data_IF_932578810223
#
_entry.id   IF_932578810223
#
_cell.length_a   1.000
_cell.length_b   1.000
_cell.length_c   1.000
_cell.angle_alpha   90.00
_cell.angle_beta   90.00
_cell.angle_gamma   90.00
#
_symmetry.space_group_name_H-M   'P 1'
#
loop_
_entity.id
_entity.type
_entity.pdbx_description
1 polymer ?
#
# COMPACT_ATOMS: atom_id res chain seq x y z
N UNK A 1 -8.57 -59.29 -25.13
CA UNK A 1 -7.84 -58.87 -24.14
C UNK A 1 -7.50 -56.90 -24.21
N UNK A 2 -7.96 -56.85 -22.65
CA UNK A 2 -7.76 -55.37 -22.90
C UNK A 2 -6.53 -55.23 -22.08
N UNK A 3 -5.60 -54.40 -22.76
CA UNK A 3 -4.42 -53.73 -22.76
C UNK A 3 -4.21 -52.68 -21.54
N UNK A 4 -5.17 -52.26 -21.33
CA UNK A 4 -5.22 -51.19 -20.58
C UNK A 4 -4.45 -51.12 -19.15
N UNK A 5 -4.79 -52.08 -19.10
CA UNK A 5 -4.39 -52.70 -17.29
C UNK A 5 -3.29 -52.61 -17.09
N UNK A 6 -2.32 -52.92 -18.83
CA UNK A 6 -1.19 -53.54 -18.37
C UNK A 6 0.27 -52.35 -18.63
N UNK A 7 -0.77 -50.71 -19.03
CA UNK A 7 0.36 -49.90 -19.52
C UNK A 7 0.54 -48.95 -17.87
N UNK A 8 1.53 -48.38 -17.70
CA UNK A 8 2.01 -47.62 -16.52
C UNK A 8 1.56 -45.87 -16.94
N UNK A 9 0.27 -45.84 -16.68
CA UNK A 9 -0.34 -44.64 -17.03
C UNK A 9 0.23 -43.04 -16.08
N UNK A 10 0.44 -42.28 -15.96
CA UNK A 10 0.08 -40.80 -15.09
C UNK A 10 -0.85 -40.85 -14.48
N UNK A 11 -1.18 -41.12 -13.27
CA UNK A 11 -2.12 -40.73 -12.29
C UNK A 11 -2.00 -39.44 -11.22
N UNK A 12 -2.55 -38.50 -11.09
CA UNK A 12 -2.30 -37.31 -10.53
C UNK A 12 -4.32 -36.73 -9.64
N UNK A 13 -4.14 -36.50 -8.85
CA UNK A 13 -5.18 -35.82 -7.95
C UNK A 13 -5.41 -34.12 -8.21
N UNK A 14 -4.21 -33.88 -9.66
CA UNK A 14 -4.07 -32.45 -9.79
C UNK A 14 -5.37 -31.84 -10.74
N UNK A 15 -5.63 -31.13 -10.83
CA UNK A 15 -7.30 -30.91 -11.56
C UNK A 15 -6.39 -30.33 -12.44
N UNK A 16 -6.93 -30.90 -14.32
CA UNK A 16 -6.61 -30.36 -15.52
C UNK A 16 -7.23 -28.61 -15.56
N UNK A 17 -8.28 -27.93 -15.15
CA UNK A 17 -8.59 -26.99 -15.40
C UNK A 17 -8.00 -26.27 -14.06
N UNK A 18 -7.37 -25.37 -13.59
CA UNK A 18 -7.21 -24.57 -12.87
C UNK A 18 -7.92 -23.67 -11.77
N UNK A 19 -8.89 -23.81 -12.33
CA UNK A 19 -10.14 -22.73 -11.57
C UNK A 19 -10.07 -21.84 -10.19
N UNK A 20 -8.81 -21.11 -10.92
CA UNK A 20 -7.98 -19.65 -10.04
C UNK A 20 -9.12 -19.00 -9.40
N UNK A 21 -10.00 -18.85 -9.55
CA UNK A 21 -10.84 -17.87 -8.90
C UNK A 21 -11.30 -18.06 -7.41
N UNK A 22 -11.11 -19.17 -7.40
CA UNK A 22 -11.92 -20.28 -5.80
C UNK A 22 -10.88 -20.73 -5.18
N UNK A 23 -9.42 -21.48 -6.30
CA UNK A 23 -8.40 -22.29 -5.80
C UNK A 23 -7.70 -21.00 -5.17
N UNK A 24 -7.35 -19.39 -5.32
CA UNK A 24 -6.39 -18.69 -5.22
C UNK A 24 -6.88 -18.17 -3.96
N UNK A 25 -8.59 -17.95 -3.33
CA UNK A 25 -9.27 -17.89 -2.29
C UNK A 25 -8.91 -18.95 -1.12
N UNK A 26 -8.82 -20.40 -1.48
CA UNK A 26 -8.65 -20.85 -1.00
C UNK A 26 -7.19 -20.85 -0.40
N UNK A 27 -6.29 -20.50 -1.01
CA UNK A 27 -4.51 -20.41 -1.00
C UNK A 27 -4.04 -19.35 0.22
N UNK A 28 -5.16 -17.84 -0.03
CA UNK A 28 -4.54 -17.17 0.23
C UNK A 28 -5.17 -17.56 2.22
N UNK A 29 -6.40 -17.90 2.01
CA UNK A 29 -7.02 -18.62 3.49
C UNK A 29 -5.92 -19.30 4.17
N UNK A 30 -5.69 -20.11 3.53
CA UNK A 30 -4.19 -20.84 3.98
C UNK A 30 -3.03 -20.41 4.16
N UNK A 31 -2.52 -19.55 4.08
CA UNK A 31 -1.29 -18.42 4.16
C UNK A 31 -1.15 -17.70 5.01
N UNK A 32 -3.06 -17.08 5.42
CA UNK A 32 -3.04 -16.53 6.59
C UNK A 32 -3.12 -17.30 7.90
N UNK A 33 -4.04 -18.22 7.86
CA UNK A 33 -4.45 -19.34 8.94
C UNK A 33 -3.05 -19.94 9.49
N UNK A 34 -2.30 -20.29 8.13
CA UNK A 34 -0.79 -20.48 8.31
C UNK A 34 -0.22 -19.45 8.74
N UNK A 35 -0.21 -18.80 9.15
CA UNK A 35 0.43 -16.85 8.86
C UNK A 35 2.03 -17.08 8.78
N UNK A 36 1.62 -17.79 7.25
CA UNK A 36 3.30 -17.80 6.70
C UNK A 36 3.92 -16.70 5.91
N UNK A 37 3.59 -15.29 6.24
CA UNK A 37 4.87 -14.20 6.01
C UNK A 37 5.14 -14.39 7.12
N UNK A 38 4.46 -14.44 8.49
CA UNK A 38 5.30 -14.09 9.85
C UNK A 38 6.26 -15.57 10.31
N UNK A 39 6.24 -16.39 9.78
CA UNK A 39 7.16 -17.48 9.84
C UNK A 39 8.30 -17.66 8.85
N UNK A 40 7.95 -16.94 7.21
CA UNK A 40 9.27 -16.59 6.50
C UNK A 40 9.72 -15.47 7.63
N UNK A 41 9.33 -14.20 7.84
CA UNK A 41 9.91 -13.32 8.62
C UNK A 41 10.77 -13.98 9.56
N UNK A 42 10.37 -14.81 10.55
CA UNK A 42 10.90 -15.68 11.85
C UNK A 42 12.73 -16.57 11.34
N UNK A 43 11.61 -16.75 9.87
CA UNK A 43 13.35 -17.83 9.38
C UNK A 43 14.63 -16.95 8.79
N UNK A 44 14.30 -16.28 8.33
CA UNK A 44 14.88 -14.86 7.48
C UNK A 44 15.79 -13.64 8.48
N UNK A 45 15.08 -13.85 9.14
CA UNK A 45 15.90 -12.59 10.44
C UNK A 45 17.82 -13.11 10.85
N UNK A 46 18.47 -12.28 10.57
CA UNK A 46 19.36 -11.96 10.62
C UNK A 46 20.27 -12.62 9.03
N UNK A 47 19.97 -12.41 8.12
CA UNK A 47 20.20 -12.93 7.17
C UNK A 47 20.85 -11.44 6.56
N UNK A 48 21.21 -11.47 5.37
CA UNK A 48 21.40 -10.17 4.75
C UNK A 48 20.49 -9.00 4.11
N UNK A 49 20.40 -8.17 4.84
CA UNK A 49 18.84 -7.38 4.57
C UNK A 49 19.21 -7.08 2.73
N UNK A 50 17.56 -6.91 2.45
CA UNK A 50 17.23 -6.38 1.40
C UNK A 50 15.78 -5.65 1.41
N UNK A 51 15.73 -4.36 1.55
CA UNK A 51 15.08 -3.28 1.94
C UNK A 51 14.71 -2.81 0.69
N UNK A 52 12.83 -2.94 -0.21
CA UNK A 52 12.59 -2.64 -1.30
C UNK A 52 11.70 -1.80 -0.54
N UNK A 53 11.60 -0.24 -0.65
CA UNK A 53 11.02 0.69 0.16
C UNK A 53 9.79 0.89 -0.71
N UNK A 54 8.22 0.69 -0.42
CA UNK A 54 7.27 0.94 -1.27
C UNK A 54 7.13 2.11 -1.13
N UNK A 55 6.73 2.74 -2.37
CA UNK A 55 6.24 4.32 -2.53
C UNK A 55 4.95 4.14 -2.11
N UNK A 56 4.02 5.29 -1.27
CA UNK A 56 2.86 5.00 -0.64
C UNK A 56 1.79 5.30 -1.44
N UNK A 57 1.04 3.99 -1.81
CA UNK A 57 -0.29 4.83 -2.66
C UNK A 57 -0.98 6.16 -2.38
N UNK A 58 -2.16 6.89 -2.62
CA UNK A 58 -2.78 7.87 -2.27
C UNK A 58 -4.31 6.89 -1.31
N UNK A 59 -4.48 6.94 -0.48
CA UNK A 59 -5.79 6.47 0.53
C UNK A 59 -6.97 7.19 0.10
N UNK A 60 -7.36 6.46 -1.38
CA UNK A 60 -8.29 7.13 -1.98
C UNK A 60 -8.93 6.42 -3.19
N UNK A 61 -9.98 5.97 -3.21
CA UNK A 61 -10.70 5.43 -4.05
C UNK A 61 -9.95 4.00 -4.28
N UNK A 62 -10.67 2.94 -5.25
CA UNK A 62 -10.28 1.55 -5.73
C UNK A 62 -9.17 1.50 -6.21
N UNK A 63 -8.22 0.11 -5.82
CA UNK A 63 -6.86 0.02 -7.05
C UNK A 63 -7.43 0.19 -8.57
N UNK A 64 -6.28 0.75 -9.04
CA UNK A 64 -6.34 0.21 -10.80
C UNK A 64 -5.27 -0.59 -10.80
N UNK A 65 -5.14 -1.04 -12.29
CA UNK A 65 -4.39 -1.49 -13.00
C UNK A 65 -2.91 -1.05 -13.17
N UNK A 66 -2.38 0.19 -12.73
CA UNK A 66 -0.76 0.89 -12.86
C UNK A 66 -0.57 0.33 -11.13
N UNK A 67 -1.59 0.35 -10.14
CA UNK A 67 -1.18 0.03 -9.03
C UNK A 67 -0.80 -1.63 -8.86
N UNK A 68 -1.66 -2.29 -9.36
CA UNK A 68 -1.78 -3.86 -9.47
C UNK A 68 -0.17 -4.23 -9.92
N UNK A 69 0.01 -3.14 -11.50
CA UNK A 69 1.35 -3.89 -12.03
C UNK A 69 2.61 -3.76 -10.83
N UNK A 70 2.64 -2.40 -10.42
CA UNK A 70 3.71 -1.38 -9.22
C UNK A 70 3.83 -2.83 -8.66
N UNK A 71 2.56 -3.61 -7.47
CA UNK A 71 2.33 -4.16 -6.31
C UNK A 71 3.41 -5.34 -6.64
N UNK A 72 2.89 -5.98 -7.76
CA UNK A 72 3.03 -7.32 -8.40
C UNK A 72 4.72 -7.22 -8.71
N UNK A 73 5.40 -6.47 -9.56
CA UNK A 73 6.90 -6.44 -9.54
C UNK A 73 7.14 -6.00 -8.05
N UNK A 74 7.06 -5.56 -7.33
CA UNK A 74 7.52 -5.45 -6.33
C UNK A 74 7.39 -6.82 -5.36
N UNK A 75 6.74 -7.12 -5.10
CA UNK A 75 5.95 -8.85 -4.52
C UNK A 75 7.21 -10.12 -5.24
N UNK A 76 7.79 -9.78 -6.53
CA UNK A 76 7.81 -10.59 -7.19
C UNK A 76 9.52 -10.42 -6.90
N UNK A 77 9.98 -9.60 -7.05
CA UNK A 77 11.47 -9.36 -6.37
C UNK A 77 11.70 -9.43 -5.42
N UNK A 78 10.43 -8.62 -3.42
CA UNK A 78 10.82 -9.49 -2.55
C UNK A 78 10.90 -11.28 -2.29
N UNK A 79 9.84 -11.46 -2.94
CA UNK A 79 9.54 -13.55 -2.34
C UNK A 79 11.57 -13.60 -3.48
N UNK A 80 11.55 -13.24 -4.82
CA UNK A 80 12.79 -13.62 -4.90
C UNK A 80 14.05 -13.29 -4.42
N UNK A 81 14.16 -12.17 -3.57
CA UNK A 81 15.21 -12.02 -2.86
C UNK A 81 15.06 -13.29 -1.16
N UNK A 82 14.00 -12.85 -0.99
CA UNK A 82 13.38 -14.07 0.40
C UNK A 82 13.93 -15.47 -0.12
N UNK A 83 14.16 -16.03 -0.78
CA UNK A 83 13.79 -17.44 -1.60
C UNK A 83 15.44 -17.76 -1.74
N UNK A 84 16.18 -16.10 -2.28
CA UNK A 84 17.94 -16.42 -2.70
C UNK A 84 18.67 -15.72 -1.27
N UNK A 85 17.82 -16.25 -0.07
CA UNK A 85 18.08 -16.11 1.16
C UNK A 85 18.93 -14.69 2.35
N UNK A 86 17.83 -13.46 1.70
CA UNK A 86 18.13 -12.17 1.99
C UNK A 86 16.79 -11.88 3.09
N UNK A 87 17.00 -11.59 4.21
CA UNK A 87 15.63 -10.93 5.19
C UNK A 87 15.54 -9.11 4.19
N UNK A 88 14.38 -9.98 3.47
CA UNK A 88 13.33 -8.86 2.56
C UNK A 88 12.24 -8.71 2.90
N UNK A 89 11.93 -7.85 3.92
CA UNK A 89 10.46 -7.36 4.53
C UNK A 89 9.64 -6.56 3.76
N UNK A 90 8.70 -6.58 3.68
CA UNK A 90 7.95 -5.78 2.65
C UNK A 90 6.88 -4.78 3.71
N UNK A 91 7.14 -3.92 3.70
CA UNK A 91 6.29 -2.80 4.47
C UNK A 91 5.25 -2.04 3.66
N UNK A 92 4.13 -2.48 3.22
CA UNK A 92 3.51 -1.38 2.50
C UNK A 92 3.27 -0.01 3.00
N UNK A 93 2.49 1.02 2.73
CA UNK A 93 2.27 2.39 3.23
C UNK A 93 1.53 3.09 2.09
N UNK A 94 0.84 3.98 3.15
CA UNK A 94 -0.40 4.88 2.48
C UNK A 94 -0.24 6.54 2.78
N UNK A 95 -0.41 6.91 1.36
CA UNK A 95 0.07 8.74 1.75
C UNK A 95 -1.77 9.04 1.60
N UNK A 96 -1.81 9.18 3.07
CA UNK A 96 -3.41 10.39 3.58
C UNK A 96 -3.32 11.79 3.87
N UNK A 97 -2.71 12.43 3.29
CA UNK A 97 -2.62 13.73 3.52
C UNK A 97 -2.83 14.42 1.80
N UNK A 98 -3.24 15.77 2.21
CA UNK A 98 -2.93 15.91 0.50
C UNK A 98 -4.61 16.70 0.08
N UNK A 99 -4.52 17.54 -1.19
CA UNK A 99 -5.66 17.96 -2.33
C UNK A 99 -6.34 16.53 -2.61
N UNK A 100 -5.97 15.42 -2.98
CA UNK A 100 -6.58 14.52 -3.86
C UNK A 100 -7.47 13.65 -2.31
N UNK A 101 -7.25 13.94 -1.25
CA UNK A 101 -7.96 13.05 -0.14
C UNK A 101 -9.39 14.63 -0.05
N UNK A 102 -8.68 15.84 0.06
CA UNK A 102 -9.55 16.82 0.37
C UNK A 102 -10.94 17.07 -0.53
N UNK A 103 -10.41 17.09 -2.00
CA UNK A 103 -10.81 16.75 -3.13
C UNK A 103 -12.46 15.86 -3.28
N UNK A 104 -12.18 14.85 -2.55
CA UNK A 104 -12.57 13.28 -2.88
C UNK A 104 -13.92 13.92 -1.63
N UNK A 105 -13.28 14.05 -0.50
CA UNK A 105 -13.88 14.22 0.98
C UNK A 105 -15.46 15.67 0.59
N UNK A 106 -14.81 16.69 -0.09
CA UNK A 106 -15.80 17.52 -0.09
C UNK A 106 -17.03 17.13 -1.38
N UNK A 107 -16.40 16.34 -2.48
CA UNK A 107 -17.29 16.03 -3.59
C UNK A 107 -18.57 14.57 -2.92
N UNK A 108 -17.94 13.97 -1.69
CA UNK A 108 -18.67 13.33 -1.09
C UNK A 108 -19.30 13.71 0.07
N UNK A 109 -19.07 14.93 0.29
CA UNK A 109 -20.28 15.79 1.28
C UNK A 109 -21.03 16.55 0.79
N UNK A 110 -20.11 16.99 -0.63
CA UNK A 110 -21.47 18.09 -1.11
C UNK A 110 -21.55 18.95 -0.40
N UNK A 111 -20.58 19.71 0.61
CA UNK A 111 -20.44 20.97 0.79
C UNK A 111 -19.46 21.65 0.48
N UNK A 112 -18.93 23.10 1.00
CA UNK A 112 -17.84 23.81 0.47
C UNK A 112 -16.73 23.99 1.64
N UNK A 113 -15.76 24.51 1.80
CA UNK A 113 -15.07 24.69 2.62
C UNK A 113 -15.44 25.40 3.86
N UNK A 114 -15.91 26.58 3.29
CA UNK A 114 -16.87 27.34 4.17
C UNK A 114 -17.75 26.63 5.22
N UNK A 115 -18.57 25.75 4.69
CA UNK A 115 -19.37 25.07 5.55
C UNK A 115 -19.02 24.16 6.47
N UNK A 116 -17.69 23.70 6.89
CA UNK A 116 -17.19 22.43 7.99
C UNK A 116 -16.06 23.23 8.67
N UNK A 117 -15.81 23.14 10.23
CA UNK A 117 -15.26 23.49 11.09
C UNK A 117 -13.61 22.91 10.36
N UNK A 118 -12.36 23.66 10.03
CA UNK A 118 -11.10 22.57 9.98
C UNK A 118 -11.03 21.04 11.04
N UNK A 119 -10.98 21.33 12.08
CA UNK A 119 -10.93 20.49 13.15
C UNK A 119 -12.02 19.31 12.50
N UNK A 120 -13.39 19.57 12.67
CA UNK A 120 -14.40 18.34 11.71
C UNK A 120 -14.19 17.94 10.47
N UNK A 121 -13.43 18.80 9.68
CA UNK A 121 -13.33 18.27 8.56
C UNK A 121 -11.83 17.79 8.52
N UNK A 122 -10.85 17.81 9.26
CA UNK A 122 -9.66 16.85 9.78
C UNK A 122 -10.16 15.46 9.49
N UNK A 123 -10.63 15.44 11.31
CA UNK A 123 -11.59 14.78 11.26
C UNK A 123 -11.99 13.59 10.59
N UNK A 124 -13.12 13.86 9.66
CA UNK A 124 -13.62 13.46 8.59
C UNK A 124 -12.61 12.83 7.49
N UNK A 125 -11.77 13.47 7.32
CA UNK A 125 -10.28 13.04 6.44
C UNK A 125 -9.59 12.20 7.04
N UNK A 126 -9.33 12.36 8.17
CA UNK A 126 -9.09 11.05 8.77
C UNK A 126 -10.00 9.93 8.58
N UNK A 127 -11.09 9.63 8.99
CA UNK A 127 -11.83 8.79 9.00
C UNK A 127 -11.87 8.26 7.56
N UNK A 128 -12.07 8.60 6.15
CA UNK A 128 -11.95 8.61 4.90
C UNK A 128 -10.86 8.01 4.85
N UNK A 129 -9.34 8.51 5.16
CA UNK A 129 -8.23 8.04 4.71
C UNK A 129 -8.16 6.63 5.10
N UNK A 130 -9.12 6.78 6.72
CA UNK A 130 -8.16 5.07 7.61
C UNK A 130 -9.19 3.89 5.86
N UNK A 131 -10.71 4.11 5.90
CA UNK A 131 -11.86 3.43 5.37
C UNK A 131 -11.04 3.07 4.10
N UNK A 132 -10.42 3.60 3.25
CA UNK A 132 -9.63 3.41 1.74
C UNK A 132 -8.50 2.89 1.97
N UNK A 133 -7.59 3.21 3.00
CA UNK A 133 -6.35 2.23 3.78
C UNK A 133 -6.86 0.37 3.91
N UNK A 134 -8.11 0.26 4.69
CA UNK A 134 -8.67 -0.76 4.90
C UNK A 134 -8.95 -1.87 3.54
N UNK A 135 -9.72 -0.66 2.63
CA UNK A 135 -9.99 -1.51 1.35
C UNK A 135 -9.19 -1.79 0.23
N UNK A 136 -7.78 -0.76 0.04
CA UNK A 136 -6.66 -1.05 -0.58
C UNK A 136 -5.98 -2.73 -0.11
N UNK A 137 -5.96 -2.15 1.13
CA UNK A 137 -5.83 -3.35 2.10
C UNK A 137 -5.92 -4.34 1.64
N UNK A 138 -7.26 -5.12 1.59
CA UNK A 138 -8.11 -6.15 1.20
C UNK A 138 -7.67 -5.91 -0.05
N UNK A 139 -8.01 -5.71 -1.18
CA UNK A 139 -7.61 -5.70 -2.35
C UNK A 139 -6.10 -5.82 -2.92
N UNK A 140 -5.28 -5.58 -2.14
CA UNK A 140 -3.67 -5.96 -2.46
C UNK A 140 -3.39 -7.14 -2.01
N UNK A 141 -4.39 -7.92 -0.40
CA UNK A 141 -4.15 -9.12 0.27
C UNK A 141 -4.57 -9.92 -1.29
N UNK A 142 -5.82 -9.46 -1.91
CA UNK A 142 -6.47 -10.69 -2.61
C UNK A 142 -5.53 -10.92 -3.94
N UNK A 143 -4.48 -10.11 -4.49
CA UNK A 143 -3.15 -10.17 -5.33
C UNK A 143 -2.41 -11.29 -4.94
N UNK A 144 -2.11 -11.50 -3.59
CA UNK A 144 -1.50 -12.55 -3.28
C UNK A 144 -0.05 -11.74 -2.95
N UNK A 145 0.06 -11.04 -2.54
CA UNK A 145 0.87 -9.53 -2.05
C UNK A 145 1.73 -10.54 -0.70
N UNK A 146 2.53 -10.68 -0.40
CA UNK A 146 3.40 -10.80 0.63
C UNK A 146 4.05 -9.04 1.35
N UNK A 147 3.31 -9.21 2.58
CA UNK A 147 3.50 -7.47 3.10
C UNK A 147 3.48 -7.53 4.94
N UNK A 148 3.98 -6.84 5.53
CA UNK A 148 3.28 -6.70 7.04
C UNK A 148 1.85 -5.67 6.83
N UNK A 149 0.90 -6.10 6.40
CA UNK A 149 -0.87 -5.61 6.34
C UNK A 149 -1.01 -5.11 7.99
N UNK A 150 -0.58 -5.54 8.96
CA UNK A 150 -0.95 -5.46 9.75
C UNK A 150 -0.60 -4.37 10.86
N UNK A 151 0.80 -4.04 10.20
CA UNK A 151 1.47 -2.42 10.14
C UNK A 151 2.20 -1.88 9.34
N UNK A 152 1.38 -1.30 8.41
CA UNK A 152 2.10 -0.52 7.70
C UNK A 152 2.75 1.03 8.02
N UNK A 153 2.72 1.46 7.51
CA UNK A 153 3.37 3.04 7.51
C UNK A 153 2.47 3.98 7.21
N UNK A 154 1.96 4.82 7.62
CA UNK A 154 0.81 5.84 7.01
C UNK A 154 1.57 7.48 7.49
N UNK A 155 0.74 7.46 6.88
CA UNK A 155 1.76 9.45 6.51
C UNK A 155 1.04 10.16 7.95
N UNK A 156 -0.33 9.88 8.34
CA UNK A 156 -1.18 10.36 8.86
C UNK A 156 -0.99 9.56 10.16
N UNK A 157 0.42 8.57 11.01
CA UNK A 157 0.86 8.29 11.65
C UNK A 157 1.16 9.42 12.85
N UNK A 158 1.10 9.15 14.29
CA UNK A 158 1.69 10.69 14.86
C UNK A 158 3.21 10.61 15.42
N UNK A 159 3.68 9.21 14.86
CA UNK A 159 5.18 9.14 14.92
C UNK A 159 6.03 9.70 13.35
N UNK A 160 4.89 9.68 12.23
CA UNK A 160 5.42 10.01 11.02
C UNK A 160 5.52 11.25 10.72
N UNK A 161 4.67 12.05 11.20
CA UNK A 161 4.27 13.46 11.36
C UNK A 161 5.94 14.12 12.53
N UNK A 162 5.67 13.63 13.78
CA UNK A 162 6.74 13.84 14.21
C UNK A 162 8.68 13.62 13.85
N UNK A 163 8.08 12.51 12.90
CA UNK A 163 9.88 13.05 11.98
C UNK A 163 9.62 13.61 10.72
N UNK A 164 8.79 13.91 10.45
CA UNK A 164 8.15 15.15 9.30
C UNK A 164 9.30 16.55 9.83
N UNK A 165 8.36 16.60 11.05
CA UNK A 165 8.36 18.43 11.89
C UNK A 165 10.10 18.12 12.04
N UNK A 166 10.71 16.81 12.80
CA UNK A 166 11.93 16.74 13.01
C UNK A 166 13.32 17.50 11.83
N UNK A 167 12.60 16.24 10.22
CA UNK A 167 13.38 16.47 9.31
C UNK A 167 13.90 17.95 8.81
N UNK A 168 12.55 18.65 9.07
CA UNK A 168 11.89 19.79 8.54
C UNK A 168 12.90 21.09 9.80
N UNK A 169 12.90 20.71 10.64
CA UNK A 169 13.56 21.51 12.26
C UNK A 169 15.07 21.80 11.74
N UNK A 170 15.62 20.28 11.48
CA UNK A 170 17.30 20.12 10.78
C UNK A 170 17.63 20.93 9.76
N UNK A 171 16.35 20.68 8.19
CA UNK A 171 16.77 21.30 7.26
C UNK A 171 16.77 23.02 7.86
N UNK A 172 15.77 23.36 8.77
CA UNK A 172 15.81 25.31 9.29
C UNK A 172 16.65 25.48 9.25
N UNK A 173 17.28 24.41 10.59
CA UNK A 173 18.79 25.32 11.22
C UNK A 173 19.94 25.24 10.66
N UNK A 174 19.70 23.86 9.72
CA UNK A 174 21.29 23.93 8.76
C UNK A 174 21.39 25.21 7.57
N UNK A 175 19.94 26.12 7.93
CA UNK A 175 20.13 26.95 6.52
C UNK A 175 19.34 26.72 5.18
N UNK A 176 18.73 25.55 5.50
CA UNK A 176 18.24 25.02 3.85
C UNK A 176 16.37 25.77 3.41
N UNK A 177 15.91 26.38 4.86
CA UNK A 177 14.50 26.73 4.55
C UNK A 177 14.55 28.21 5.13
N UNK A 178 14.04 29.18 3.59
CA UNK A 178 14.08 30.32 4.50
C UNK A 178 12.11 30.61 3.47
N UNK A 179 12.16 32.12 3.89
CA UNK A 179 10.86 32.14 3.51
C UNK A 179 11.04 33.63 2.76
N UNK A 180 10.45 33.60 1.67
CA UNK A 180 10.66 34.57 0.62
C UNK A 180 8.88 34.51 -0.21
N UNK A 181 9.20 35.23 -1.64
CA UNK A 181 7.75 35.51 -2.33
C UNK A 181 8.01 34.85 -4.09
N UNK A 182 7.09 34.17 -4.34
CA UNK A 182 7.59 33.32 -5.64
C UNK A 182 6.02 33.63 -6.32
N UNK A 183 6.22 34.30 -7.40
CA UNK A 183 4.96 33.82 -8.73
C UNK A 183 4.65 32.49 -8.62
N UNK A 184 3.01 32.28 -7.81
CA UNK A 184 2.92 30.85 -8.08
C UNK A 184 1.61 30.57 -9.06
N UNK A 185 1.33 29.27 -9.88
CA UNK A 185 -0.01 28.87 -9.87
C UNK A 185 -1.52 28.78 -8.97
N UNK A 186 -2.30 29.88 -9.08
CA UNK A 186 -3.17 30.04 -8.03
C UNK A 186 -4.51 29.60 -8.58
N UNK A 187 -5.26 28.28 -7.89
CA UNK A 187 -6.55 27.76 -8.27
C UNK A 187 -7.40 28.49 -7.27
N UNK A 188 -8.07 28.84 -7.99
CA UNK A 188 -9.44 29.66 -7.73
C UNK A 188 -10.68 29.58 -6.79
N UNK A 189 -10.70 27.90 -7.65
CA UNK A 189 -11.71 27.12 -6.82
C UNK A 189 -11.14 26.24 -5.82
N UNK A 190 -9.88 25.92 -5.26
CA UNK A 190 -9.19 25.50 -4.43
C UNK A 190 -8.77 26.07 -3.34
N UNK A 191 -8.31 27.21 -3.72
CA UNK A 191 -7.85 28.39 -2.62
C UNK A 191 -6.39 27.77 -2.15
N UNK A 192 -5.97 27.54 -3.08
CA UNK A 192 -4.44 27.42 -2.53
C UNK A 192 -3.89 27.63 -3.72
N UNK A 193 -2.50 27.73 -3.68
CA UNK A 193 -0.75 27.31 -4.41
C UNK A 193 -1.06 25.89 -4.60
N UNK A 194 -0.87 26.04 -5.95
CA UNK A 194 -0.37 24.18 -7.06
C UNK A 194 0.48 24.15 -7.24
N UNK A 195 1.18 22.89 -7.27
CA UNK A 195 2.72 23.10 -7.71
C UNK A 195 2.34 22.90 -8.95
N UNK A 196 4.04 22.65 -10.03
CA UNK A 196 4.17 23.12 -10.93
C UNK A 196 3.76 21.25 -11.65
N UNK A 197 3.31 20.30 -10.90
CA UNK A 197 3.37 19.24 -11.17
C UNK A 197 1.44 19.19 -10.51
N UNK A 198 0.84 19.83 -10.11
CA UNK A 198 -0.39 19.22 -10.00
C UNK A 198 -1.61 20.38 -10.62
#
# INVERSE_FOLDING_TARGET
>A
MNYSGTLNLPTTAFPMRAGLAQKEVEILRFWEKEKIYPKIRKKKKGLPNYTLHDGPPYANGDIHLGQVLNKILKDVVVKYKTMRGFDAPFVPGWDCHGLPVEHQLFRQLGISKNEISQLEFRRKAREYATHFVHKQREEFKRLGIFGRWENPYLTMDPKYEAEIVKIFGILFQKGYIYRGLKPIHWCFNCQTALAEAE
#
